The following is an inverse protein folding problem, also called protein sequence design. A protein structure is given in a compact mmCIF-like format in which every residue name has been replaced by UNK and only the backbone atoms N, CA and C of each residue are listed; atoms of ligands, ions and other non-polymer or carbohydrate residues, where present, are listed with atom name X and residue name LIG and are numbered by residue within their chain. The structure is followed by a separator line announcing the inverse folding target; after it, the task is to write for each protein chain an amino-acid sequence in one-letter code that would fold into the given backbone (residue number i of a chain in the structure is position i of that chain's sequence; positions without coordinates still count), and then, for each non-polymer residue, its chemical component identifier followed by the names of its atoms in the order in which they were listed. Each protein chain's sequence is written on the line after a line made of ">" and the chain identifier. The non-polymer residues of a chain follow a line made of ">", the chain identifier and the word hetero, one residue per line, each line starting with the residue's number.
data_IF_717549888821
#
_entry.id   IF_717549888821
#
_cell.length_a   1.000
_cell.length_b   1.000
_cell.length_c   1.000
_cell.angle_alpha   90.00
_cell.angle_beta   90.00
_cell.angle_gamma   90.00
#
_symmetry.space_group_name_H-M   'P 1'
#
loop_
_entity.id
_entity.type
_entity.pdbx_description
1 polymer ?
#
# COMPACT_ATOMS: atom_id res chain seq x y z
N UNK A 1 -11.32 -10.89 -7.97
CA UNK A 1 -10.93 -11.07 -9.90
C UNK A 1 -9.94 -9.80 -9.67
N UNK A 2 -8.86 -10.43 -10.29
CA UNK A 2 -7.62 -9.64 -10.11
C UNK A 2 -8.01 -8.45 -11.30
N UNK A 3 -8.40 -6.75 -10.85
CA UNK A 3 -8.73 -5.82 -11.11
C UNK A 3 -7.37 -5.36 -12.23
N UNK A 4 -7.34 -5.03 -13.52
CA UNK A 4 -6.42 -4.28 -13.76
C UNK A 4 -5.59 -2.93 -13.71
N UNK A 5 -4.77 -2.77 -13.16
CA UNK A 5 -4.51 -1.45 -12.79
C UNK A 5 -4.37 -0.16 -13.79
N UNK A 6 -4.25 -0.75 -14.72
CA UNK A 6 -3.96 -0.10 -16.52
C UNK A 6 -5.81 0.67 -16.57
N UNK A 7 -6.70 -0.26 -16.33
CA UNK A 7 -8.37 0.15 -16.85
C UNK A 7 -8.55 1.62 -15.94
N UNK A 8 -8.92 2.36 -16.60
CA UNK A 8 -9.72 3.61 -16.02
C UNK A 8 -11.09 3.29 -15.68
N UNK A 9 -11.27 3.93 -14.38
CA UNK A 9 -12.76 3.71 -13.69
C UNK A 9 -13.73 4.47 -14.73
N UNK A 10 -14.48 3.53 -13.96
CA UNK A 10 -16.13 3.67 -15.04
C UNK A 10 -16.55 4.96 -14.96
N UNK A 11 -17.05 6.22 -15.62
CA UNK A 11 -16.93 7.32 -15.53
C UNK A 11 -18.71 7.04 -14.45
N UNK A 12 -18.24 8.42 -13.53
CA UNK A 12 -19.20 8.57 -12.51
C UNK A 12 -19.88 7.42 -11.64
N UNK A 13 -19.41 6.28 -11.71
CA UNK A 13 -19.53 5.67 -10.40
C UNK A 13 -18.86 5.16 -9.38
N UNK A 14 -17.49 5.43 -9.38
CA UNK A 14 -16.54 4.79 -8.57
C UNK A 14 -15.70 6.25 -8.47
N UNK A 15 -15.01 6.47 -7.65
CA UNK A 15 -14.17 7.44 -6.91
C UNK A 15 -12.34 7.00 -7.18
N UNK A 16 -12.64 5.50 -6.90
CA UNK A 16 -11.62 4.68 -5.99
C UNK A 16 -10.98 3.83 -7.79
N UNK A 17 -9.71 4.08 -7.64
CA UNK A 17 -9.23 3.14 -9.17
C UNK A 17 -9.56 1.56 -8.71
N UNK A 18 -9.29 0.72 -9.77
CA UNK A 18 -9.81 -0.96 -9.89
C UNK A 18 -8.97 -1.51 -9.02
N UNK A 19 -7.84 -1.33 -9.19
CA UNK A 19 -6.11 -1.86 -9.06
C UNK A 19 -6.32 -1.33 -7.24
N UNK A 20 -6.89 -0.26 -7.24
CA UNK A 20 -6.85 0.29 -5.49
C UNK A 20 -8.02 -0.06 -4.37
N UNK A 21 -8.98 -1.32 -5.24
CA UNK A 21 -9.82 -1.90 -4.23
C UNK A 21 -9.23 -2.94 -3.43
N UNK A 22 -9.41 -3.13 -2.33
CA UNK A 22 -8.98 -3.89 -1.09
C UNK A 22 -9.06 -5.36 -1.48
N UNK A 23 -7.84 -6.14 -1.31
CA UNK A 23 -7.74 -7.54 -1.30
C UNK A 23 -8.79 -7.68 -0.50
N UNK A 24 -9.21 -9.08 -0.60
CA UNK A 24 -9.63 -9.86 0.35
C UNK A 24 -8.89 -10.22 2.19
N UNK A 25 -9.79 -10.40 2.58
CA UNK A 25 -9.18 -10.00 4.08
C UNK A 25 -8.37 -11.50 4.26
N UNK A 26 -8.67 -12.64 3.62
CA UNK A 26 -8.13 -13.76 3.82
C UNK A 26 -6.45 -13.87 3.27
N UNK A 27 -6.39 -12.48 2.03
CA UNK A 27 -4.95 -12.98 1.77
C UNK A 27 -3.92 -12.56 1.86
N UNK A 28 -2.48 -13.36 1.95
CA UNK A 28 -1.60 -12.88 2.48
C UNK A 28 -0.86 -12.37 2.41
N UNK A 29 0.23 -11.72 3.19
CA UNK A 29 0.53 -10.66 2.60
C UNK A 29 1.36 -10.44 1.85
N UNK A 30 2.29 -11.18 1.51
CA UNK A 30 2.93 -11.85 0.07
C UNK A 30 1.54 -11.38 -1.04
N UNK A 31 0.91 -12.11 -1.24
CA UNK A 31 -0.06 -11.62 -2.19
C UNK A 31 -0.71 -9.98 -2.25
N UNK A 32 -0.92 -9.42 -0.98
CA UNK A 32 -0.91 -8.20 -1.18
C UNK A 32 0.06 -7.34 -1.40
N UNK A 33 1.35 -7.10 -0.74
CA UNK A 33 2.68 -6.71 -1.22
C UNK A 33 2.57 -6.51 -3.08
N UNK A 34 1.70 -7.57 -3.89
CA UNK A 34 1.91 -7.32 -5.23
C UNK A 34 1.50 -6.79 -6.00
N UNK A 35 0.15 -6.49 -5.24
CA UNK A 35 -1.15 -5.58 -5.73
C UNK A 35 -0.45 -4.25 -6.09
N UNK A 36 -0.98 -3.57 -7.19
CA UNK A 36 -0.65 -2.31 -7.96
C UNK A 36 -2.02 -1.43 -7.74
N UNK A 37 -2.35 -0.50 -7.18
CA UNK A 37 -3.20 0.14 -7.19
C UNK A 37 -3.62 1.06 -8.78
N UNK A 38 -2.37 1.83 -9.19
CA UNK A 38 -2.01 2.61 -10.73
C UNK A 38 -1.26 1.64 -11.21
N UNK A 39 -0.86 1.57 -12.06
CA UNK A 39 0.06 1.47 -13.28
C UNK A 39 -0.10 2.26 -14.68
N UNK A 40 1.07 3.34 -14.95
CA UNK A 40 1.08 4.28 -16.26
C UNK A 40 2.28 4.10 -16.23
N UNK A 41 2.93 4.81 -17.61
CA UNK A 41 3.94 5.18 -18.57
C UNK A 41 3.99 6.89 -18.60
N UNK A 42 4.98 7.64 -17.48
CA UNK A 42 5.09 8.60 -18.06
C UNK A 42 5.30 9.57 -19.39
N UNK A 43 5.43 10.36 -19.49
CA UNK A 43 5.74 11.08 -20.96
C UNK A 43 6.98 11.00 -21.30
N UNK A 44 8.13 10.51 -20.52
CA UNK A 44 9.43 10.33 -20.84
C UNK A 44 9.47 8.48 -20.83
N UNK A 45 8.32 7.68 -20.88
CA UNK A 45 8.58 6.59 -21.02
C UNK A 45 9.14 5.42 -19.57
N UNK A 46 8.83 6.00 -18.60
CA UNK A 46 9.42 5.39 -17.63
C UNK A 46 8.16 4.90 -16.91
N UNK A 47 7.89 3.36 -16.43
CA UNK A 47 7.06 2.75 -16.07
C UNK A 47 6.55 3.62 -14.69
N UNK A 48 5.81 3.95 -13.73
CA UNK A 48 5.46 4.19 -12.60
C UNK A 48 4.44 3.50 -12.45
N UNK A 49 4.47 2.93 -11.13
CA UNK A 49 3.83 1.59 -10.44
C UNK A 49 3.34 2.23 -8.81
N UNK A 50 2.29 2.20 -8.34
CA UNK A 50 1.72 2.55 -7.47
C UNK A 50 1.13 1.39 -6.48
N UNK A 51 1.71 1.14 -5.22
CA UNK A 51 1.52 -0.33 -4.95
C UNK A 51 0.25 -0.07 -3.87
N UNK A 52 -0.57 -0.95 -3.43
CA UNK A 52 -2.24 -0.58 -2.94
C UNK A 52 -1.65 -0.51 -1.32
N UNK A 53 -0.87 -1.50 -0.99
CA UNK A 53 -0.22 -1.91 0.20
C UNK A 53 1.21 -1.92 0.81
N UNK A 54 1.24 -1.69 1.93
CA UNK A 54 2.58 -1.08 2.12
C UNK A 54 2.81 -2.19 3.36
N UNK A 55 3.92 -3.02 2.82
CA UNK A 55 4.52 -3.84 4.20
C UNK A 55 5.29 -3.37 5.21
N UNK A 56 4.68 -3.55 6.41
CA UNK A 56 5.49 -2.81 7.46
C UNK A 56 5.71 -4.43 8.36
N UNK A 57 7.04 -4.22 9.24
CA UNK A 57 7.39 -5.35 10.54
C UNK A 57 6.80 -4.50 11.44
N UNK A 58 5.87 -4.95 12.54
CA UNK A 58 5.86 -4.69 14.05
C UNK A 58 6.35 -4.99 15.10
N UNK A 59 6.18 -4.21 16.11
CA UNK A 59 7.02 -4.12 17.06
C UNK A 59 7.43 -5.65 17.83
N UNK A 60 6.12 -6.64 17.33
CA UNK A 60 6.63 -8.41 17.79
C UNK A 60 7.16 -8.87 16.46
N UNK A 61 7.72 -8.08 15.18
CA UNK A 61 8.49 -8.71 14.35
C UNK A 61 7.21 -8.98 13.63
N UNK A 62 6.19 -9.12 13.22
CA UNK A 62 4.86 -9.57 12.41
C UNK A 62 4.49 -8.47 11.39
N UNK A 63 4.63 -9.16 10.20
CA UNK A 63 4.93 -8.53 8.94
C UNK A 63 3.35 -8.23 8.22
N UNK A 64 2.98 -7.07 8.39
CA UNK A 64 1.51 -6.78 8.12
C UNK A 64 1.70 -5.71 6.80
N UNK A 65 0.29 -5.83 5.58
CA UNK A 65 0.51 -5.48 4.56
C UNK A 65 -0.26 -4.46 4.92
N UNK A 66 -0.16 -2.94 4.94
CA UNK A 66 -1.37 -2.01 5.05
C UNK A 66 -1.57 -0.95 4.02
N UNK A 67 -3.48 -1.07 3.27
CA UNK A 67 -3.94 -0.26 2.46
C UNK A 67 -3.28 0.90 2.20
N UNK A 68 -2.95 1.20 1.08
CA UNK A 68 -2.05 3.32 1.72
C UNK A 68 -3.42 4.27 1.75
N UNK A 69 -4.40 3.90 1.05
CA UNK A 69 -5.69 4.65 1.57
C UNK A 69 -6.25 4.32 3.55
N UNK A 70 -6.88 2.86 3.15
CA UNK A 70 -7.86 2.50 4.53
C UNK A 70 -7.33 2.73 5.53
N UNK A 71 -5.36 2.21 5.49
CA UNK A 71 -5.21 1.92 6.55
C UNK A 71 -4.22 3.40 7.07
N UNK A 72 -4.49 4.40 6.85
CA UNK A 72 -3.71 5.89 7.11
C UNK A 72 -3.45 6.12 8.22
N UNK A 73 -4.47 5.83 8.90
CA UNK A 73 -3.95 6.28 10.27
C UNK A 73 -2.95 5.35 10.85
N UNK A 74 -3.65 3.99 11.14
CA UNK A 74 -2.69 2.90 11.38
C UNK A 74 -1.24 2.85 10.79
N UNK A 75 -1.10 3.39 9.52
CA UNK A 75 0.43 3.93 8.96
C UNK A 75 1.29 5.14 9.66
N UNK A 76 0.25 6.32 9.75
CA UNK A 76 0.78 7.70 10.93
C UNK A 76 1.24 6.63 12.28
N UNK A 77 0.18 6.02 12.72
CA UNK A 77 0.61 5.54 14.28
C UNK A 77 1.82 4.96 14.27
N UNK A 78 2.24 4.08 12.73
CA UNK A 78 3.50 3.32 12.84
C UNK A 78 4.61 4.28 12.44
N UNK A 79 4.15 5.04 11.76
CA UNK A 79 5.60 6.18 11.20
C UNK A 79 5.81 6.21 12.59
N UNK A 80 4.79 6.95 13.85
CA UNK A 80 5.15 7.82 14.83
C UNK A 80 6.10 6.81 15.42
N UNK A 81 5.78 5.62 15.79
CA UNK A 81 5.97 4.44 16.92
C UNK A 81 7.76 3.89 16.52
N UNK A 82 7.73 4.04 14.99
CA UNK A 82 8.94 3.87 14.12
C UNK A 82 9.83 4.85 14.35
N UNK A 83 10.50 5.95 15.63
CA UNK A 83 10.77 7.16 15.62
C UNK A 83 12.39 6.20 15.49
N UNK A 84 13.51 6.74 14.81
CA UNK A 84 14.65 6.62 15.08
C UNK A 84 15.48 7.26 16.14
N UNK A 85 16.07 6.66 16.72
CA UNK A 85 16.97 7.54 17.97
C UNK A 85 18.15 8.16 17.01
N UNK A 86 19.12 8.93 17.64
CA UNK A 86 20.53 9.69 17.38
C UNK A 86 21.03 8.69 16.40
N UNK A 87 21.15 7.51 16.56
CA UNK A 87 21.73 6.72 15.88
C UNK A 87 20.99 5.85 14.52
N UNK A 88 19.90 6.40 14.50
CA UNK A 88 19.13 6.30 12.80
C UNK A 88 18.70 4.68 13.07
N UNK A 89 18.50 4.04 14.22
CA UNK A 89 18.01 2.96 14.67
C UNK A 89 16.71 3.13 14.61
N UNK A 90 15.98 2.20 14.22
CA UNK A 90 14.02 1.97 14.63
C UNK A 90 14.42 1.56 16.02
N UNK A 91 13.40 2.59 16.96
CA UNK A 91 13.58 2.52 18.47
C UNK A 91 11.95 1.92 18.36
N UNK A 92 11.24 1.15 19.17
CA UNK A 92 9.76 1.08 19.61
C UNK A 92 9.58 2.14 20.80
N UNK A 93 8.77 2.27 20.91
CA UNK A 93 8.20 3.10 22.48
C UNK A 93 7.02 3.16 23.17
#
# INVERSE_FOLDING_TARGET
>A
MSHNPTEPNEPATEHINPGDKKAPDSASVDEKSEKVAVSYEDVLGSSVEVPTYFTIEDENGEEKALHHVEDAEEISDVIRQARVDDDGERTWH
#
